data_IF_186323319040
#
_entry.id   IF_186323319040
#
_cell.length_a   1.000
_cell.length_b   1.000
_cell.length_c   1.000
_cell.angle_alpha   90.00
_cell.angle_beta   90.00
_cell.angle_gamma   90.00
#
_symmetry.space_group_name_H-M   'P 1'
#
loop_
_entity.id
_entity.type
_entity.pdbx_description
1 polymer ?
#
# COMPACT_ATOMS: atom_id res chain seq x y z
N UNK A 1 8.07 -12.51 1.20
CA UNK A 1 9.55 -12.00 0.79
C UNK A 1 9.31 -10.17 0.85
N UNK A 2 10.26 -9.57 1.32
CA UNK A 2 9.81 -8.42 1.46
C UNK A 2 10.28 -7.84 0.61
N UNK A 3 10.07 -6.77 0.12
CA UNK A 3 10.66 -5.95 -1.33
C UNK A 3 12.13 -5.14 -0.22
N UNK A 4 13.22 -5.57 -1.26
CA UNK A 4 14.03 -4.47 0.02
C UNK A 4 13.92 -3.47 0.39
N UNK A 5 13.40 -2.79 1.38
CA UNK A 5 13.21 -1.53 2.07
C UNK A 5 13.84 -0.40 1.00
N UNK A 6 13.21 0.18 0.17
CA UNK A 6 13.60 1.02 -0.57
C UNK A 6 13.25 2.71 0.21
N UNK A 7 14.43 2.73 1.21
CA UNK A 7 14.35 4.05 2.00
C UNK A 7 14.13 5.29 1.04
N UNK A 8 13.51 6.34 0.72
CA UNK A 8 13.63 7.55 0.65
C UNK A 8 14.75 8.02 1.06
N UNK A 9 15.91 8.19 0.32
CA UNK A 9 17.27 8.82 1.29
C UNK A 9 16.67 10.33 1.20
N UNK A 10 17.38 10.92 2.16
CA UNK A 10 17.64 12.72 2.42
C UNK A 10 17.77 12.78 1.27
N UNK A 11 16.94 14.07 0.74
CA UNK A 11 17.50 15.07 -0.39
C UNK A 11 19.37 14.91 -0.51
N UNK A 12 19.13 14.57 -1.68
CA UNK A 12 20.98 14.77 -1.74
C UNK A 12 21.42 16.18 -2.26
N UNK A 13 22.53 15.60 -1.58
CA UNK A 13 23.40 17.09 -1.65
C UNK A 13 23.56 17.64 -3.09
N UNK A 14 23.43 18.70 -3.46
CA UNK A 14 23.44 18.96 -4.82
C UNK A 14 24.65 18.69 -5.81
N UNK A 15 24.45 18.06 -6.75
CA UNK A 15 25.64 17.66 -7.33
C UNK A 15 25.39 16.35 -8.28
N UNK A 16 24.65 15.27 -7.61
CA UNK A 16 24.11 13.99 -8.26
C UNK A 16 22.62 14.02 -8.75
N UNK A 17 22.68 14.48 -10.44
CA UNK A 17 21.17 13.61 -10.80
C UNK A 17 21.56 12.30 -10.97
N UNK A 18 20.77 11.64 -10.00
CA UNK A 18 20.63 9.77 -10.32
C UNK A 18 19.10 9.89 -10.90
N UNK A 19 19.19 9.98 -12.27
CA UNK A 19 17.83 9.42 -12.89
C UNK A 19 18.51 8.60 -13.00
N UNK A 20 17.40 7.31 -12.42
CA UNK A 20 17.37 5.64 -12.94
C UNK A 20 16.08 5.54 -12.40
N UNK A 21 15.00 4.96 -13.37
CA UNK A 21 14.37 3.69 -13.42
C UNK A 21 15.18 2.46 -13.14
N UNK A 22 14.95 2.05 -11.36
CA UNK A 22 15.34 1.00 -11.30
C UNK A 22 14.15 0.01 -11.78
N UNK A 23 14.43 -0.99 -12.27
CA UNK A 23 13.84 -2.21 -12.14
C UNK A 23 14.87 -3.62 -10.97
N UNK A 24 13.47 -4.57 -10.74
CA UNK A 24 13.91 -5.65 -9.96
C UNK A 24 12.78 -6.73 -10.30
N UNK A 25 13.35 -7.50 -10.70
CA UNK A 25 12.63 -9.41 -10.94
C UNK A 25 12.69 -10.13 -9.93
N UNK A 26 11.36 -10.51 -9.25
CA UNK A 26 11.55 -11.10 -8.44
C UNK A 26 10.71 -12.54 -8.49
N UNK A 27 10.44 -13.48 -8.28
CA UNK A 27 10.26 -14.81 -8.57
C UNK A 27 8.14 -14.77 -9.08
N UNK A 28 7.95 -13.72 -8.18
CA UNK A 28 6.76 -13.57 -8.24
C UNK A 28 6.23 -12.08 -8.72
N UNK A 29 6.63 -11.14 -8.59
CA UNK A 29 6.48 -9.65 -9.24
C UNK A 29 7.66 -8.89 -10.21
N UNK A 30 7.45 -8.07 -10.88
CA UNK A 30 8.20 -7.21 -10.95
C UNK A 30 8.17 -5.61 -10.25
N UNK A 31 8.85 -5.03 -9.57
CA UNK A 31 8.80 -3.60 -8.98
C UNK A 31 9.64 -2.75 -9.76
N UNK A 32 9.06 -1.58 -10.59
CA UNK A 32 9.89 -0.73 -10.83
C UNK A 32 9.75 0.40 -10.38
N UNK A 33 10.64 1.27 -9.62
CA UNK A 33 10.87 2.59 -9.12
C UNK A 33 11.21 3.83 -9.98
N UNK A 34 10.50 4.70 -9.88
CA UNK A 34 10.97 5.93 -10.56
C UNK A 34 11.08 6.95 -9.38
N UNK A 35 12.22 7.66 -10.60
CA UNK A 35 13.31 9.01 -9.03
C UNK A 35 11.72 10.45 -9.03
N UNK A 36 11.67 10.67 -8.50
CA UNK A 36 11.16 12.23 -8.32
C UNK A 36 11.49 13.18 -9.85
N UNK A 37 12.10 13.06 -10.25
CA UNK A 37 12.87 13.76 -11.61
C UNK A 37 12.10 13.16 -12.61
N UNK A 38 11.34 12.00 -12.63
CA UNK A 38 11.03 11.31 -13.78
C UNK A 38 9.52 11.70 -14.14
N UNK A 39 9.19 12.25 -15.60
CA UNK A 39 8.00 12.73 -15.43
C UNK A 39 7.03 11.95 -15.65
N UNK A 40 6.96 10.17 -15.89
CA UNK A 40 5.82 9.62 -15.76
C UNK A 40 5.46 9.62 -13.98
N UNK A 41 6.24 9.94 -13.02
CA UNK A 41 6.12 9.68 -11.48
C UNK A 41 4.95 10.91 -11.29
N UNK A 42 4.76 11.72 -12.06
CA UNK A 42 3.06 12.45 -11.78
C UNK A 42 2.47 12.09 -12.20
N UNK A 43 2.09 11.38 -13.40
CA UNK A 43 1.07 10.44 -13.67
C UNK A 43 0.73 9.83 -13.24
N UNK A 44 1.61 9.01 -12.31
CA UNK A 44 0.93 7.62 -11.25
C UNK A 44 0.26 8.15 -10.29
N UNK A 45 0.72 9.68 -10.11
CA UNK A 45 -0.16 9.89 -8.61
C UNK A 45 -1.22 10.20 -8.99
N UNK A 46 -2.71 9.99 -7.97
CA UNK A 46 -3.78 10.05 -7.99
C UNK A 46 -4.10 11.10 -7.13
N UNK A 47 -4.35 12.49 -7.79
CA UNK A 47 -4.66 13.61 -7.32
C UNK A 47 -6.57 13.16 -6.63
N UNK A 48 -6.46 12.85 -5.40
CA UNK A 48 -8.03 12.66 -4.96
C UNK A 48 -8.76 13.83 -4.60
N UNK A 49 -8.21 14.74 -4.55
CA UNK A 49 -8.39 15.84 -4.28
C UNK A 49 -9.17 16.72 -5.31
N UNK A 50 -8.44 16.62 -6.65
CA UNK A 50 -9.27 16.66 -7.93
C UNK A 50 -9.81 15.36 -8.44
N UNK A 51 -10.18 14.71 -7.83
CA UNK A 51 -10.93 13.25 -8.46
C UNK A 51 -12.18 13.83 -8.43
N UNK A 52 -13.69 13.16 -8.78
CA UNK A 52 -14.98 13.27 -8.79
C UNK A 52 -15.36 13.18 -7.75
N UNK A 53 -16.01 14.05 -7.07
CA UNK A 53 -16.08 14.10 -5.59
C UNK A 53 -17.50 13.05 -5.65
N UNK A 54 -18.21 12.11 -6.31
CA UNK A 54 -18.76 11.46 -6.04
C UNK A 54 -18.33 10.04 -5.88
N UNK A 55 -17.19 9.82 -6.76
CA UNK A 55 -16.19 8.62 -6.38
C UNK A 55 -15.42 8.49 -5.14
N UNK A 56 -14.95 9.77 -4.78
CA UNK A 56 -14.32 9.76 -3.64
C UNK A 56 -15.11 9.60 -1.59
N UNK A 57 -14.37 9.23 -1.46
CA UNK A 57 -15.14 8.51 0.04
C UNK A 57 -13.98 8.86 1.23
N UNK A 58 -14.26 9.44 2.03
CA UNK A 58 -13.34 9.51 3.35
C UNK A 58 -14.23 8.26 4.19
N UNK A 59 -13.35 7.56 4.53
CA UNK A 59 -13.79 6.67 5.61
C UNK A 59 -13.56 7.10 6.93
N UNK A 60 -14.40 7.42 7.42
CA UNK A 60 -14.85 8.08 9.00
C UNK A 60 -14.53 7.35 9.81
N UNK A 61 -14.71 6.10 9.73
CA UNK A 61 -14.28 4.96 11.13
C UNK A 61 -12.71 4.95 10.89
N UNK A 62 -12.19 5.20 9.87
CA UNK A 62 -10.74 4.58 9.80
C UNK A 62 -9.79 6.10 9.65
N UNK A 63 -10.29 7.31 9.58
CA UNK A 63 -9.91 8.21 10.11
C UNK A 63 -9.90 8.92 11.35
N UNK A 64 -10.96 8.43 12.22
CA UNK A 64 -10.41 8.18 13.58
C UNK A 64 -10.35 7.77 14.63
N UNK A 65 -9.99 6.12 13.91
CA UNK A 65 -9.40 5.46 14.80
C UNK A 65 -7.78 5.04 14.75
N UNK A 66 -7.40 4.07 15.88
CA UNK A 66 -6.29 3.25 15.56
C UNK A 66 -6.81 2.01 15.72
N UNK A 67 -5.59 1.03 14.96
CA UNK A 67 -5.41 -0.56 15.26
C UNK A 67 -6.58 -1.02 14.26
N UNK A 68 -7.56 -0.47 13.12
CA UNK A 68 -8.98 -0.31 13.00
C UNK A 68 -8.76 -0.83 11.20
N UNK A 69 -9.53 -2.29 11.19
CA UNK A 69 -9.24 -2.26 9.56
C UNK A 69 -11.24 -2.50 9.48
N UNK A 70 -11.39 -1.79 7.85
CA UNK A 70 -12.67 -1.74 7.06
C UNK A 70 -12.59 -2.65 5.93
N UNK A 71 -13.77 -3.28 5.56
CA UNK A 71 -14.35 -3.82 4.40
C UNK A 71 -14.23 -2.82 2.78
N UNK A 72 -13.51 -3.31 1.97
CA UNK A 72 -14.69 -2.28 0.66
C UNK A 72 -14.62 -3.04 -0.12
N UNK A 73 -15.88 -2.58 -1.13
CA UNK A 73 -16.11 -3.40 -2.31
C UNK A 73 -15.26 -2.60 -3.33
N UNK A 74 -14.75 -3.51 -4.23
CA UNK A 74 -14.60 -3.05 -5.49
C UNK A 74 -15.73 -2.75 -6.98
N UNK A 75 -15.92 -1.68 -7.53
CA UNK A 75 -16.25 -1.76 -8.54
C UNK A 75 -16.05 -2.61 -9.91
N UNK A 76 -14.76 -3.09 -9.62
CA UNK A 76 -13.74 -4.50 -10.59
C UNK A 76 -13.73 -5.42 -10.19
N UNK A 77 -13.30 -6.28 -10.85
CA UNK A 77 -12.51 -7.66 -10.41
C UNK A 77 -11.09 -7.26 -10.02
N UNK A 78 -10.21 -7.31 -9.19
CA UNK A 78 -8.67 -7.01 -9.24
C UNK A 78 -8.05 -8.43 -9.40
N UNK A 79 -7.34 -8.81 -10.26
CA UNK A 79 -6.43 -9.62 -10.75
C UNK A 79 -5.05 -9.87 -9.65
N UNK A 80 -5.33 -10.44 -8.64
CA UNK A 80 -3.90 -10.83 -7.24
C UNK A 80 -3.80 -11.88 -8.25
N UNK A 81 -2.70 -11.80 -8.16
CA UNK A 81 -1.47 -13.28 -9.04
C UNK A 81 -2.32 -14.03 -9.36
N UNK A 82 -3.45 -13.59 -10.50
CA UNK A 82 -4.47 -13.79 -11.66
C UNK A 82 -5.58 -14.28 -10.93
N UNK A 83 -6.02 -14.12 -9.80
CA UNK A 83 -6.93 -14.57 -9.10
C UNK A 83 -8.00 -13.28 -8.57
N UNK A 84 -9.27 -13.67 -9.64
CA UNK A 84 -10.39 -12.10 -9.25
C UNK A 84 -10.51 -12.22 -7.67
N UNK A 85 -10.35 -10.61 -7.16
CA UNK A 85 -10.84 -9.98 -6.05
C UNK A 85 -11.68 -9.23 -6.02
N UNK A 86 -12.77 -9.07 -5.31
CA UNK A 86 -13.86 -8.19 -5.42
C UNK A 86 -14.12 -6.96 -3.89
N UNK A 87 -13.30 -8.00 -3.26
CA UNK A 87 -13.60 -7.39 -1.49
C UNK A 87 -12.40 -7.12 -1.59
N UNK A 88 -11.82 -6.33 -0.60
CA UNK A 88 -10.69 -5.70 -0.03
C UNK A 88 -10.91 -5.75 1.04
N UNK A 89 -9.67 -5.30 2.16
CA UNK A 89 -9.74 -4.65 3.67
C UNK A 89 -8.62 -3.59 4.04
N UNK A 90 -9.10 -2.65 3.98
CA UNK A 90 -8.49 -1.27 4.13
C UNK A 90 -7.94 -0.87 5.73
N UNK A 91 -6.49 -1.02 6.19
CA UNK A 91 -5.84 -0.75 7.42
C UNK A 91 -5.80 0.66 7.97
N UNK A 92 -5.99 0.68 9.09
CA UNK A 92 -5.88 2.58 9.46
C UNK A 92 -3.46 2.30 9.30
N UNK A 93 -3.50 1.34 9.75
CA UNK A 93 -1.99 0.79 9.70
C UNK A 93 -0.97 0.82 8.37
N UNK A 94 -1.72 1.52 7.43
CA UNK A 94 -0.97 1.73 5.93
C UNK A 94 -0.80 0.76 5.17
N UNK A 95 -2.02 -0.51 5.18
CA UNK A 95 -1.59 -1.31 4.08
C UNK A 95 -3.25 -1.87 3.75
N UNK A 96 -3.18 -2.58 2.63
CA UNK A 96 -4.43 -3.59 2.21
C UNK A 96 -4.13 -5.03 2.30
N UNK A 97 -5.41 -5.39 3.02
CA UNK A 97 -5.66 -6.94 3.28
C UNK A 97 -6.53 -7.37 1.70
N UNK A 98 -6.04 -8.37 1.20
CA UNK A 98 -6.04 -8.72 0.09
C UNK A 98 -6.75 -10.09 0.00
N UNK A 99 -7.61 -11.04 1.13
CA UNK A 99 -7.94 -11.99 0.95
C UNK A 99 -8.65 -12.26 2.60
N UNK A 100 -9.54 -12.97 2.62
CA UNK A 100 -10.64 -13.38 3.57
C UNK A 100 -10.31 -14.08 4.27
N UNK A 101 -8.79 -14.38 4.23
CA UNK A 101 -8.88 -15.34 5.20
C UNK A 101 -7.69 -14.65 6.52
N UNK A 102 -7.88 -14.33 7.83
CA UNK A 102 -7.16 -13.46 9.02
C UNK A 102 -6.88 -15.60 9.36
N UNK A 103 -5.60 -16.00 9.27
CA UNK A 103 -5.09 -16.94 9.62
C UNK A 103 -4.72 -16.31 10.70
N UNK A 104 -5.26 -16.39 11.97
CA UNK A 104 -4.50 -16.10 13.54
C UNK A 104 -3.20 -16.79 13.72
N UNK A 105 -3.16 -18.09 13.02
CA UNK A 105 -1.56 -18.97 13.58
C UNK A 105 -0.88 -18.55 12.39
N UNK A 106 -1.24 -18.20 11.37
CA UNK A 106 -0.14 -18.34 10.03
C UNK A 106 -0.09 -16.68 10.22
N UNK A 107 1.63 -16.35 9.69
CA UNK A 107 1.86 -14.66 10.25
C UNK A 107 1.94 -14.62 8.41
N UNK A 108 1.34 -15.26 7.66
CA UNK A 108 1.21 -15.31 6.15
C UNK A 108 -0.48 -14.88 5.52
N UNK A 109 -0.44 -13.39 6.28
CA UNK A 109 -1.53 -12.81 6.04
C UNK A 109 -2.03 -11.92 4.14
N UNK A 110 -2.30 -12.26 3.32
CA UNK A 110 -2.00 -11.45 1.86
C UNK A 110 -2.24 -9.80 2.16
N UNK A 111 -1.62 -9.58 1.82
CA UNK A 111 -1.51 -7.61 1.41
C UNK A 111 -0.36 -7.09 0.57
N UNK A 112 -1.00 -5.81 0.41
CA UNK A 112 -0.69 -4.76 -0.78
C UNK A 112 -0.58 -3.74 0.73
N UNK A 113 0.88 -3.46 0.77
CA UNK A 113 1.43 -2.69 1.44
C UNK A 113 2.94 -1.59 1.42
N UNK A 114 1.75 -0.32 0.53
CA UNK A 114 2.60 1.00 0.34
C UNK A 114 3.61 1.25 1.84
N UNK A 115 3.20 1.10 2.98
CA UNK A 115 3.42 1.64 4.18
C UNK A 115 3.12 1.13 5.29
N UNK A 116 3.35 -0.19 5.39
CA UNK A 116 2.91 -0.57 6.95
C UNK A 116 3.82 -0.53 8.10
N UNK A 117 2.69 0.38 9.17
CA UNK A 117 3.49 0.60 10.51
C UNK A 117 2.12 1.00 11.50
N UNK A 118 2.60 1.32 12.74
CA UNK A 118 1.94 1.80 13.64
C UNK A 118 1.29 3.12 13.39
N UNK A 119 0.70 3.35 12.15
CA UNK A 119 -0.08 4.84 11.87
C UNK A 119 -1.62 4.82 12.58
N UNK A 120 -1.68 5.85 13.65
CA UNK A 120 -2.92 6.66 13.85
C UNK A 120 -4.02 7.59 13.70
N UNK A 121 -4.23 7.49 12.51
CA UNK A 121 -5.20 8.25 11.88
C UNK A 121 -6.10 9.04 12.84
N UNK A 122 -6.37 8.44 13.97
CA UNK A 122 -6.88 9.36 15.24
C UNK A 122 -6.01 10.43 16.22
N UNK A 123 -5.28 10.66 15.62
CA UNK A 123 -4.21 11.13 16.44
C UNK A 123 -4.75 12.60 16.27
N UNK A 124 -4.67 13.17 15.04
CA UNK A 124 -4.99 14.67 14.28
C UNK A 124 -6.36 14.53 13.14
N UNK A 125 -7.32 15.94 13.50
CA UNK A 125 -8.29 16.16 12.71
C UNK A 125 -7.92 16.16 11.30
N UNK A 126 -7.03 16.47 11.45
CA UNK A 126 -6.81 16.54 9.05
C UNK A 126 -5.78 15.59 9.00
N UNK A 127 -5.54 14.13 9.80
CA UNK A 127 -5.63 12.86 8.86
C UNK A 127 -6.66 12.53 8.94
N UNK A 128 -6.76 12.01 7.10
CA UNK A 128 -7.72 10.78 6.44
C UNK A 128 -7.29 9.77 6.13
N UNK A 129 -8.09 8.52 5.90
CA UNK A 129 -8.14 7.43 5.00
C UNK A 129 -9.21 7.68 4.15
N UNK A 130 -8.59 7.93 3.40
CA UNK A 130 -9.89 8.66 1.79
C UNK A 130 -9.49 7.36 0.45
N UNK A 131 -10.68 7.18 0.06
CA UNK A 131 -10.56 6.02 -1.05
C UNK A 131 -11.08 6.42 -2.32
N UNK A 132 -11.30 5.75 -3.25
CA UNK A 132 -11.60 6.34 -4.93
C UNK A 132 -11.43 5.07 -5.55
N UNK A 133 -13.06 5.36 -6.40
CA UNK A 133 -13.36 3.94 -7.57
C UNK A 133 -14.08 4.50 -8.51
N UNK A 134 -13.16 4.79 -9.84
CA UNK A 134 -13.88 5.19 -10.93
C UNK A 134 -13.91 3.59 -12.19
N UNK A 135 -14.01 2.59 -11.46
CA UNK A 135 -14.48 0.86 -12.40
C UNK A 135 -13.34 0.67 -13.32
N UNK A 136 -12.10 1.42 -12.88
CA UNK A 136 -10.92 0.98 -13.75
C UNK A 136 -9.69 1.05 -12.67
N UNK A 137 -9.78 1.81 -11.85
CA UNK A 137 -8.46 2.04 -10.53
C UNK A 137 -8.99 2.02 -9.29
N UNK A 138 -8.90 1.60 -8.35
CA UNK A 138 -8.86 1.69 -6.86
C UNK A 138 -7.64 2.58 -6.57
N UNK A 139 -8.08 3.66 -5.35
CA UNK A 139 -6.82 4.41 -5.01
C UNK A 139 -7.23 4.35 -3.33
N UNK A 140 -6.23 4.05 -2.76
CA UNK A 140 -6.64 4.46 -0.98
C UNK A 140 -5.56 5.31 -0.52
N UNK A 141 -5.44 6.41 -0.15
CA UNK A 141 -4.75 7.44 0.43
C UNK A 141 -4.80 6.92 2.07
N UNK A 142 -3.93 7.34 2.48
CA UNK A 142 -3.46 7.22 4.12
C UNK A 142 -2.68 9.43 4.19
N UNK A 143 -3.68 10.23 4.24
CA UNK A 143 -3.18 11.30 4.00
C UNK A 143 -3.06 12.13 5.44
N UNK A 144 -2.16 12.82 5.72
CA UNK A 144 -1.23 13.06 6.97
C UNK A 144 -1.47 12.42 8.23
N UNK A 145 -1.10 11.15 8.23
CA UNK A 145 -1.34 10.50 8.82
C UNK A 145 -0.08 9.98 10.02
N UNK A 146 -0.20 10.35 11.37
CA UNK A 146 1.18 10.19 11.93
C UNK A 146 1.51 8.43 12.85
N UNK A 147 2.56 8.28 12.94
CA UNK A 147 3.32 7.37 13.93
C UNK A 147 2.91 7.48 14.59
N UNK A 148 1.93 6.26 16.01
CA UNK A 148 1.63 6.37 17.08
C UNK A 148 2.93 6.34 17.81
N UNK A 149 3.13 7.93 18.92
CA UNK A 149 4.62 7.69 19.72
C UNK A 149 5.67 8.49 19.22
N UNK A 150 5.64 8.50 17.71
CA UNK A 150 6.76 9.27 17.06
C UNK A 150 6.00 10.78 16.17
N UNK A 151 4.84 10.88 16.83
CA UNK A 151 4.09 11.98 16.26
C UNK A 151 5.01 13.70 15.80
N UNK A 152 5.41 13.92 16.92
CA UNK A 152 6.69 14.86 16.60
C UNK A 152 7.83 15.09 15.52
N UNK A 153 7.42 13.93 14.79
CA UNK A 153 8.39 13.46 13.57
C UNK A 153 7.51 14.05 12.27
N UNK A 154 6.38 13.99 12.56
CA UNK A 154 5.43 15.30 11.21
C UNK A 154 4.48 14.09 10.89
N UNK A 155 3.82 14.17 9.96
CA UNK A 155 2.49 13.40 8.95
C UNK A 155 3.40 12.57 7.73
N UNK A 156 2.76 11.73 7.58
CA UNK A 156 2.88 10.85 6.34
C UNK A 156 1.69 10.53 5.37
N UNK A 157 2.39 11.16 4.22
CA UNK A 157 0.94 11.07 3.12
C UNK A 157 1.26 9.97 1.88
N UNK A 158 0.73 8.70 1.36
CA UNK A 158 0.86 8.10 0.82
C UNK A 158 -0.14 7.07 0.17
N UNK A 159 -0.04 6.55 -0.95
CA UNK A 159 -1.30 5.73 -1.14
C UNK A 159 -1.01 4.55 -1.60
N UNK A 160 -2.16 3.78 -2.47
CA UNK A 160 -1.82 2.71 -3.14
C UNK A 160 -2.88 2.32 -3.91
N UNK A 161 -2.44 2.05 -5.32
CA UNK A 161 -3.30 2.18 -6.50
C UNK A 161 -3.39 0.90 -7.04
N UNK A 162 -4.89 0.18 -6.88
CA UNK A 162 -4.76 -0.95 -7.82
C UNK A 162 -6.05 -1.05 -9.15
N UNK A 163 -5.16 -1.34 -10.36
CA UNK A 163 -5.82 -1.11 -11.50
C UNK A 163 -6.03 -2.65 -11.82
N UNK A 164 -7.10 -2.15 -13.00
CA UNK A 164 -7.93 -3.41 -13.13
C UNK A 164 -6.96 -4.65 -14.01
N UNK A 165 -5.63 -4.13 -14.59
CA UNK A 165 -5.41 -5.11 -15.27
C UNK A 165 -4.53 -5.60 -14.37
N UNK A 166 -4.32 -5.82 -13.20
CA UNK A 166 -3.45 -5.81 -11.68
C UNK A 166 -2.46 -5.21 -11.60
N UNK A 167 -2.18 -4.12 -11.74
CA UNK A 167 -0.85 -3.62 -11.67
C UNK A 167 -1.18 -2.69 -10.82
N UNK A 168 -0.37 -2.73 -9.77
CA UNK A 168 0.16 -1.84 -8.40
C UNK A 168 1.22 -0.80 -8.49
N UNK A 169 0.43 0.62 -7.98
CA UNK A 169 1.29 1.81 -7.98
C UNK A 169 1.66 1.61 -6.22
N UNK A 170 2.77 2.08 -5.72
CA UNK A 170 2.60 2.48 -4.78
C UNK A 170 3.49 4.15 -4.41
N UNK A 171 2.98 5.23 -4.44
CA UNK A 171 2.84 6.69 -4.48
C UNK A 171 3.29 7.31 -2.91
N UNK A 172 4.13 8.30 -2.78
CA UNK A 172 4.73 8.89 -1.38
C UNK A 172 4.91 9.87 -2.11
N UNK A 173 4.05 10.98 -1.07
CA UNK A 173 4.17 12.90 -0.95
C UNK A 173 4.77 13.23 0.10
N UNK A 174 4.42 12.46 1.28
CA UNK A 174 4.87 12.88 2.50
C UNK A 174 6.05 12.09 3.49
N UNK A 175 7.00 11.84 3.49
CA UNK A 175 7.83 11.12 4.52
C UNK A 175 8.47 11.34 5.47
N UNK A 176 8.33 11.79 6.27
CA UNK A 176 9.36 13.18 7.18
C UNK A 176 10.10 12.52 7.94
N UNK A 177 9.93 11.09 7.77
CA UNK A 177 11.81 9.76 8.86
C UNK A 177 12.12 8.89 7.58
N UNK A 178 13.38 8.64 7.61
CA UNK A 178 13.67 7.27 7.29
C UNK A 178 12.96 6.35 7.75
N UNK A 179 12.39 5.22 6.79
CA UNK A 179 11.52 4.42 7.04
C UNK A 179 12.35 3.30 8.27
N UNK A 180 14.06 2.71 7.93
CA UNK A 180 14.02 1.82 8.76
C UNK A 180 14.12 2.64 10.30
N UNK A 181 14.60 3.65 10.54
CA UNK A 181 14.26 4.58 11.47
C UNK A 181 12.67 4.24 12.78
N UNK A 182 12.10 4.37 11.87
CA UNK A 182 10.07 3.54 12.37
C UNK A 182 10.64 2.09 13.63
N UNK A 183 10.32 2.07 14.06
CA UNK A 183 10.54 1.10 15.07
C UNK A 183 9.52 0.10 15.04
N UNK A 184 10.00 -1.44 14.93
CA UNK A 184 9.04 -2.22 14.57
C UNK A 184 8.56 -3.21 15.74
N UNK A 185 8.62 -2.39 16.87
CA UNK A 185 8.73 -3.42 18.62
C UNK A 185 6.97 -3.55 19.01
N UNK A 186 6.10 -2.97 18.40
CA UNK A 186 4.44 -2.81 18.47
C UNK A 186 3.53 -2.65 17.25
N UNK A 187 4.16 -2.80 16.16
CA UNK A 187 3.85 -3.15 14.81
C UNK A 187 4.59 -3.61 14.12
N UNK A 188 4.41 -4.48 12.84
CA UNK A 188 5.08 -4.51 11.84
C UNK A 188 5.65 -3.65 11.08
N UNK A 189 6.63 -2.98 10.33
CA UNK A 189 7.20 -2.17 9.46
C UNK A 189 7.54 -2.98 8.21
N UNK A 190 7.10 -2.80 7.16
CA UNK A 190 6.65 -3.57 6.03
C UNK A 190 6.38 -2.35 4.88
N UNK A 191 6.98 -2.74 3.39
CA UNK A 191 6.63 -2.01 2.32
C UNK A 191 7.15 -3.25 1.42
N UNK A 192 6.03 -3.50 0.34
CA UNK A 192 5.90 -4.67 -0.56
C UNK A 192 4.34 -4.95 -0.08
N UNK A 193 4.25 -6.54 -0.86
CA UNK A 193 3.41 -7.49 -0.82
C UNK A 193 3.44 -8.67 -0.63
N UNK A 194 2.54 -9.49 -0.33
CA UNK A 194 2.65 -10.61 0.04
C UNK A 194 3.03 -11.63 -1.14
N UNK A 195 3.52 -12.84 -1.18
CA UNK A 195 4.06 -13.22 -2.62
C UNK A 195 3.64 -14.70 -3.38
N UNK A 196 1.81 -14.64 -2.42
CA UNK A 196 1.40 -15.60 -3.31
C UNK A 196 0.31 -14.94 -2.46
N UNK A 197 -0.95 -15.77 -3.67
CA UNK A 197 -2.52 -16.01 -3.28
C UNK A 197 -2.34 -17.28 -2.49
N UNK A 198 -3.27 -17.22 -1.82
CA UNK A 198 -3.37 -18.41 -0.92
C UNK A 198 -4.99 -18.67 -0.98
N UNK A 199 -5.23 -19.76 -0.61
CA UNK A 199 -6.67 -20.46 -0.83
C UNK A 199 -6.14 -21.31 0.90
N UNK A 200 -7.39 -21.22 1.33
CA UNK A 200 -7.62 -22.12 2.13
C UNK A 200 -8.24 -23.76 1.30
N UNK A 201 -7.87 -24.56 1.67
CA UNK A 201 -8.55 -25.98 1.29
C UNK A 201 -10.44 -26.33 2.10
N UNK A 202 -11.08 -26.00 1.47
CA UNK A 202 -12.26 -26.96 1.72
C UNK A 202 -12.17 -28.00 2.56
N UNK A 203 -11.60 -29.16 2.12
CA UNK A 203 -11.18 -30.30 2.83
C UNK A 203 -11.34 -30.38 4.10
N UNK A 204 -11.98 -31.20 4.65
CA UNK A 204 -11.63 -31.27 6.62
C UNK A 204 -10.52 -32.08 6.90
N UNK A 205 -9.90 -32.81 5.83
CA UNK A 205 -9.09 -34.11 6.15
C UNK A 205 -7.55 -33.19 6.06
N UNK A 206 -7.36 -32.06 5.42
CA UNK A 206 -6.07 -31.31 5.28
C UNK A 206 -6.15 -29.94 4.91
N UNK A 207 -5.89 -29.56 6.50
CA UNK A 207 -5.74 -27.98 6.50
C UNK A 207 -4.52 -27.10 5.56
N UNK A 208 -4.62 -27.63 4.36
CA UNK A 208 -3.49 -27.55 3.37
C UNK A 208 -3.56 -26.02 2.82
N UNK A 209 -2.84 -24.76 3.65
CA UNK A 209 -2.81 -23.77 2.89
C UNK A 209 -2.40 -23.67 1.80
N UNK A 210 -2.70 -23.76 -0.31
CA UNK A 210 -2.23 -24.09 -0.76
C UNK A 210 -1.90 -22.15 -1.60
N UNK A 211 -0.90 -22.17 -2.15
CA UNK A 211 0.05 -20.96 -2.42
C UNK A 211 -0.50 -21.18 -4.25
N UNK A 212 -1.30 -20.33 -4.69
CA UNK A 212 -0.86 -20.47 -5.98
C UNK A 212 -1.41 -19.24 -6.72
N UNK A 213 -0.36 -18.87 -7.82
CA UNK A 213 0.41 -17.35 -8.71
C UNK A 213 0.18 -18.13 -10.26
N UNK A 214 -1.05 -17.79 -10.72
CA UNK A 214 -1.51 -17.79 -12.11
C UNK A 214 -0.71 -16.76 -12.93
N UNK A 215 -0.37 -15.77 -12.12
CA UNK A 215 0.43 -14.85 -12.78
C UNK A 215 1.51 -13.54 -12.02
N UNK A 216 2.10 -13.44 -12.63
CA UNK A 216 3.35 -12.40 -12.05
C UNK A 216 3.06 -11.03 -11.95
N UNK A 217 2.66 -10.49 -11.05
CA UNK A 217 2.45 -8.88 -10.43
C UNK A 217 3.09 -7.83 -10.76
N UNK A 218 2.64 -6.63 -11.39
CA UNK A 218 3.64 -5.48 -11.76
C UNK A 218 3.68 -4.99 -10.29
N UNK A 219 4.44 -3.81 -10.00
CA UNK A 219 4.66 -3.49 -9.13
C UNK A 219 5.22 -1.77 -9.23
N UNK A 220 4.78 -0.52 -9.63
CA UNK A 220 5.55 0.85 -9.57
C UNK A 220 5.51 1.30 -7.89
N UNK A 221 7.01 1.65 -8.08
CA UNK A 221 6.92 2.87 -6.59
C UNK A 221 7.20 4.29 -7.32
N UNK A 222 6.74 4.98 -6.85
CA UNK A 222 6.57 6.35 -6.99
C UNK A 222 7.20 7.65 -5.73
N UNK A 223 8.17 8.46 -5.95
CA UNK A 223 8.12 9.56 -4.82
C UNK A 223 8.24 10.79 -5.67
N UNK A 224 7.33 11.50 -4.98
CA UNK A 224 6.79 12.74 -5.33
C UNK A 224 8.17 13.80 -5.03
N UNK A 225 8.55 14.59 -5.41
CA UNK A 225 9.19 15.91 -5.04
C UNK A 225 8.42 16.50 -4.03
N UNK A 226 9.31 16.77 -3.14
CA UNK A 226 8.73 17.50 -1.82
C UNK A 226 8.75 19.34 -2.57
#
# INVERSE_FOLDING_TARGET
>A
MLLPLIVPQPAPTPGLQIVSLIEDNHSYYVSRLYGPSEPHSRELWVDVAEANRSQVKIHTILSNTHRQASRVVLSFDFPFYGHPLRQITIATGGFIFMGDVIHRMLTATQYVAPLMANFNPGYSDNSTVVYFDNGTVFVVQWDHVYLQGWEDKGSFTFQAALHHDGRIVFAYKEIPMSVPEISSSQHPVKTGLSDAFMILNPSPDVPVVARTNADTLNIELIVLPS
#
